data_IF_808240703908
#
_entry.id   IF_808240703908
#
_cell.length_a   1.000
_cell.length_b   1.000
_cell.length_c   1.000
_cell.angle_alpha   90.00
_cell.angle_beta   90.00
_cell.angle_gamma   90.00
#
_symmetry.space_group_name_H-M   'P 1'
#
loop_
_entity.id
_entity.type
_entity.pdbx_description
1 polymer ?
#
# COMPACT_ATOMS: atom_id res chain seq x y z
N UNK A 1 -2.12 -40.39 -67.52
CA UNK A 1 -2.83 -38.86 -67.65
C UNK A 1 -3.61 -38.40 -66.35
N UNK A 2 -2.73 -37.97 -65.53
CA UNK A 2 -3.07 -37.72 -64.16
C UNK A 2 -3.82 -36.71 -63.49
N UNK A 3 -5.41 -36.54 -63.51
CA UNK A 3 -5.79 -35.40 -62.97
C UNK A 3 -5.74 -35.18 -61.70
N UNK A 4 -5.15 -34.26 -60.82
CA UNK A 4 -4.95 -34.32 -59.63
C UNK A 4 -6.13 -32.93 -59.07
N UNK A 5 -6.56 -33.36 -58.21
CA UNK A 5 -7.59 -32.51 -57.43
C UNK A 5 -6.63 -31.77 -56.47
N UNK A 6 -6.40 -30.34 -56.41
CA UNK A 6 -5.61 -29.42 -55.46
C UNK A 6 -7.31 -29.11 -54.88
N UNK A 7 -7.46 -29.63 -53.47
CA UNK A 7 -7.92 -29.47 -52.15
C UNK A 7 -6.93 -27.87 -51.65
N UNK A 8 -6.64 -26.60 -51.52
CA UNK A 8 -6.21 -25.87 -51.03
C UNK A 8 -6.77 -25.64 -49.23
N UNK A 9 -5.94 -27.01 -48.41
CA UNK A 9 -6.41 -26.37 -47.30
C UNK A 9 -5.31 -25.30 -46.27
N UNK A 10 -6.59 -24.45 -46.25
CA UNK A 10 -6.12 -23.46 -45.08
C UNK A 10 -6.10 -24.00 -43.88
N UNK A 11 -5.02 -24.22 -43.28
CA UNK A 11 -4.67 -24.48 -41.75
C UNK A 11 -4.24 -22.92 -41.55
N UNK A 12 -5.51 -22.74 -40.69
CA UNK A 12 -5.73 -21.35 -39.73
C UNK A 12 -5.03 -22.12 -38.74
N UNK A 13 -3.41 -21.64 -38.56
CA UNK A 13 -2.63 -21.66 -36.88
C UNK A 13 -3.74 -20.91 -36.23
N UNK A 14 -4.59 -21.08 -35.36
CA UNK A 14 -5.06 -20.60 -33.99
C UNK A 14 -3.88 -20.51 -33.10
N UNK A 15 -2.80 -19.62 -33.46
CA UNK A 15 -2.12 -19.44 -32.28
C UNK A 15 -3.10 -18.74 -31.28
N UNK A 16 -2.90 -19.83 -30.17
CA UNK A 16 -3.53 -19.18 -28.70
C UNK A 16 -2.74 -18.13 -28.07
N UNK A 17 -2.17 -16.95 -28.47
CA UNK A 17 -1.64 -15.87 -27.70
C UNK A 17 -2.50 -16.05 -26.12
N UNK A 18 -1.89 -16.50 -25.33
CA UNK A 18 -1.61 -16.09 -24.06
C UNK A 18 -1.16 -14.78 -23.54
N UNK A 19 -2.62 -14.25 -23.41
CA UNK A 19 -2.12 -13.06 -22.75
C UNK A 19 -0.77 -12.89 -21.66
N UNK A 20 0.52 -12.14 -22.41
CA UNK A 20 1.64 -12.10 -21.58
C UNK A 20 1.11 -11.72 -20.23
N UNK A 21 1.59 -12.30 -19.33
CA UNK A 21 1.87 -12.60 -17.60
C UNK A 21 2.06 -11.12 -16.98
N UNK A 22 1.69 -10.10 -16.53
CA UNK A 22 2.29 -9.11 -15.98
C UNK A 22 3.70 -9.11 -14.70
N UNK A 23 4.77 -8.35 -15.21
CA UNK A 23 6.13 -8.69 -14.79
C UNK A 23 6.16 -7.41 -14.89
N UNK A 24 6.00 -6.83 -12.96
CA UNK A 24 6.84 -5.92 -12.78
C UNK A 24 8.64 -5.71 -12.77
N UNK A 25 8.80 -4.45 -13.83
CA UNK A 25 10.31 -4.43 -13.96
C UNK A 25 11.13 -3.74 -12.54
N UNK A 26 10.49 -3.24 -11.35
CA UNK A 26 10.83 -3.29 -9.79
C UNK A 26 11.28 -1.71 -9.59
N UNK A 27 11.30 -1.43 -8.47
CA UNK A 27 11.17 0.07 -7.87
C UNK A 27 12.00 0.76 -8.48
N UNK A 28 13.49 0.01 -8.51
CA UNK A 28 14.71 0.76 -8.86
C UNK A 28 15.17 0.46 -10.51
N UNK A 29 14.13 0.02 -11.44
CA UNK A 29 14.44 0.17 -12.78
C UNK A 29 14.20 1.84 -13.59
N UNK A 30 15.59 1.87 -14.40
CA UNK A 30 15.42 2.78 -15.08
C UNK A 30 15.09 2.87 -16.43
N UNK A 31 14.72 1.88 -16.85
CA UNK A 31 13.97 1.48 -18.08
C UNK A 31 12.44 1.84 -18.11
N UNK A 32 12.30 3.22 -18.98
CA UNK A 32 11.01 3.40 -19.31
C UNK A 32 10.28 2.55 -20.38
N UNK A 33 10.67 2.28 -21.09
CA UNK A 33 10.07 1.94 -22.39
C UNK A 33 9.84 -0.49 -21.53
N UNK A 34 10.24 -0.68 -20.58
CA UNK A 34 10.19 -1.79 -19.68
C UNK A 34 8.53 -1.85 -18.80
N UNK A 35 8.27 -0.71 -18.85
CA UNK A 35 7.09 -0.24 -17.79
C UNK A 35 5.79 0.07 -18.88
N UNK A 36 6.45 0.91 -20.06
CA UNK A 36 5.46 0.76 -20.71
C UNK A 36 4.99 -0.82 -21.53
N UNK A 37 5.63 -1.44 -21.86
CA UNK A 37 5.48 -2.86 -22.73
C UNK A 37 4.57 -3.91 -21.46
N UNK A 38 4.75 -3.54 -20.25
CA UNK A 38 4.05 -3.92 -19.43
C UNK A 38 2.19 -3.58 -18.57
N UNK A 39 1.90 -1.84 -19.89
CA UNK A 39 0.82 -1.12 -19.48
C UNK A 39 -0.44 -1.93 -20.10
N UNK A 40 -0.16 -2.96 -21.00
CA UNK A 40 -1.08 -3.60 -21.92
C UNK A 40 -1.16 -4.94 -21.02
N UNK A 41 -0.33 -5.27 -20.18
CA UNK A 41 -0.24 -6.60 -19.30
C UNK A 41 -1.22 -6.57 -17.75
N UNK A 42 -0.98 -5.13 -17.67
CA UNK A 42 -1.66 -4.58 -15.72
C UNK A 42 -2.97 -5.16 -15.98
N UNK A 43 -3.29 -6.10 -14.94
CA UNK A 43 -4.29 -6.80 -14.42
C UNK A 43 -5.61 -6.01 -13.71
N UNK A 44 -4.92 -4.69 -13.16
CA UNK A 44 -5.58 -3.82 -11.99
C UNK A 44 -5.41 -2.50 -12.40
N UNK A 45 -6.20 -1.45 -11.91
CA UNK A 45 -6.03 -0.11 -12.27
C UNK A 45 -4.85 0.19 -11.45
N UNK A 46 -4.13 -0.11 -10.53
CA UNK A 46 -3.06 0.07 -9.64
C UNK A 46 -1.57 0.09 -10.01
N UNK A 47 -1.65 -1.56 -10.65
CA UNK A 47 -0.54 -1.51 -11.80
C UNK A 47 -0.78 -0.51 -13.40
N UNK A 48 -1.41 -0.72 -13.81
CA UNK A 48 -1.46 0.66 -14.80
C UNK A 48 -1.26 2.15 -14.28
N UNK A 49 -1.69 2.72 -13.37
CA UNK A 49 -1.19 3.96 -12.69
C UNK A 49 0.59 3.78 -12.50
N UNK A 50 1.15 2.74 -11.88
CA UNK A 50 1.98 2.31 -11.23
C UNK A 50 3.03 2.33 -12.32
N UNK A 51 2.81 1.68 -13.52
CA UNK A 51 3.59 1.63 -14.71
C UNK A 51 3.48 3.21 -15.47
N UNK A 52 2.77 3.48 -15.29
CA UNK A 52 2.30 4.88 -16.25
C UNK A 52 3.58 5.94 -15.51
N UNK A 53 3.33 5.97 -14.06
CA UNK A 53 3.97 6.96 -13.67
C UNK A 53 5.58 6.61 -12.97
N UNK A 54 5.61 5.28 -13.07
CA UNK A 54 6.84 4.49 -12.97
C UNK A 54 7.84 4.55 -14.57
N UNK A 55 7.47 4.12 -15.47
CA UNK A 55 7.89 4.87 -17.00
C UNK A 55 8.28 6.33 -16.96
N UNK A 56 6.87 7.20 -16.43
CA UNK A 56 7.60 9.02 -16.80
C UNK A 56 8.88 8.98 -15.57
N UNK A 57 8.80 8.73 -14.57
CA UNK A 57 9.76 8.80 -13.56
C UNK A 57 11.36 8.48 -14.35
N UNK A 58 11.18 7.27 -14.95
CA UNK A 58 12.65 7.24 -15.48
C UNK A 58 12.53 7.91 -16.90
N UNK A 59 11.91 8.81 -17.33
CA UNK A 59 12.37 9.71 -18.36
C UNK A 59 12.96 11.29 -17.73
N UNK A 60 12.06 11.37 -16.30
CA UNK A 60 11.65 12.62 -15.73
C UNK A 60 11.71 12.42 -14.52
N UNK A 61 12.89 11.74 -13.45
CA UNK A 61 12.92 11.79 -12.54
C UNK A 61 12.24 13.19 -11.46
N UNK A 62 11.14 12.73 -10.90
CA UNK A 62 10.55 13.52 -9.70
C UNK A 62 11.81 14.17 -8.74
N UNK A 63 11.91 15.57 -9.05
CA UNK A 63 12.76 16.56 -7.71
C UNK A 63 12.44 15.87 -6.25
N UNK A 64 11.09 16.00 -6.16
CA UNK A 64 10.28 16.00 -4.82
C UNK A 64 8.83 15.16 -4.58
N UNK A 65 8.51 15.34 -3.84
CA UNK A 65 6.88 14.91 -3.99
C UNK A 65 6.28 15.64 -4.53
N UNK A 66 6.02 16.75 -4.48
CA UNK A 66 5.05 17.74 -5.22
C UNK A 66 5.50 17.52 -6.68
N UNK A 67 6.52 17.11 -7.24
CA UNK A 67 6.57 16.59 -8.73
C UNK A 67 6.08 15.23 -8.71
N UNK A 68 6.57 14.37 -8.13
CA UNK A 68 6.06 12.60 -7.98
C UNK A 68 4.27 12.81 -8.24
N UNK A 69 3.82 13.74 -6.98
CA UNK A 69 2.43 13.63 -6.77
C UNK A 69 1.49 14.35 -8.42
N UNK A 70 1.91 14.91 -9.02
CA UNK A 70 1.87 15.84 -9.98
C UNK A 70 1.61 14.48 -11.09
N UNK A 71 2.39 13.88 -11.33
CA UNK A 71 2.96 12.98 -12.35
C UNK A 71 1.64 11.12 -11.90
N UNK A 72 1.60 11.06 -10.52
CA UNK A 72 0.96 10.45 -9.82
C UNK A 72 -1.00 10.53 -10.23
N UNK A 73 -1.02 11.26 -10.29
CA UNK A 73 -2.37 12.07 -10.50
C UNK A 73 -2.86 12.39 -11.66
N UNK A 74 -1.80 12.81 -12.70
CA UNK A 74 -1.53 12.54 -13.85
C UNK A 74 -1.88 11.15 -14.60
N UNK A 75 -1.37 10.18 -14.27
CA UNK A 75 -1.22 8.67 -14.69
C UNK A 75 -2.64 8.29 -14.14
N UNK A 76 -3.00 8.45 -12.92
CA UNK A 76 -4.48 8.79 -11.91
C UNK A 76 -5.74 8.54 -12.89
N UNK A 77 -5.89 9.98 -13.68
CA UNK A 77 -6.86 10.51 -14.22
C UNK A 77 -6.54 10.07 -15.88
N UNK A 78 -5.50 9.10 -16.48
CA UNK A 78 -5.49 8.63 -17.08
C UNK A 78 -5.91 7.14 -17.60
N UNK A 79 -5.48 6.82 -16.47
CA UNK A 79 -5.54 5.53 -16.61
C UNK A 79 -6.84 4.48 -15.74
N UNK A 80 -7.17 5.40 -14.45
CA UNK A 80 -8.12 5.13 -13.50
C UNK A 80 -8.94 6.15 -13.45
N UNK A 81 -9.96 6.80 -14.77
CA UNK A 81 -10.83 8.38 -14.37
C UNK A 81 -11.91 8.44 -13.11
N UNK A 82 -12.48 6.92 -13.21
CA UNK A 82 -13.48 6.87 -12.69
C UNK A 82 -13.66 6.05 -11.20
N UNK A 83 -12.31 6.26 -10.69
CA UNK A 83 -11.86 5.71 -9.56
C UNK A 83 -12.23 6.36 -8.49
N UNK A 84 -12.50 6.19 -7.59
CA UNK A 84 -12.60 7.04 -5.81
C UNK A 84 -11.57 7.85 -5.31
N UNK A 85 -11.63 8.82 -4.57
CA UNK A 85 -10.69 9.12 -4.08
C UNK A 85 -10.05 8.70 -3.27
N UNK A 86 -10.90 7.65 -2.41
CA UNK A 86 -9.98 6.63 -1.07
C UNK A 86 -8.86 6.05 -2.40
N UNK A 87 -9.30 5.31 -3.54
CA UNK A 87 -8.26 4.65 -4.16
C UNK A 87 -7.20 5.35 -4.87
N UNK A 88 -7.26 6.62 -5.37
CA UNK A 88 -6.23 7.28 -5.84
C UNK A 88 -5.36 7.91 -4.61
N UNK A 89 -5.50 8.55 -3.46
CA UNK A 89 -4.89 8.55 -2.51
C UNK A 89 -3.84 7.43 -1.87
N UNK A 90 -4.70 6.14 -2.15
CA UNK A 90 -4.06 4.82 -1.60
C UNK A 90 -2.99 4.48 -2.38
N UNK A 91 -3.27 4.95 -4.01
CA UNK A 91 -2.34 4.65 -4.87
C UNK A 91 -1.35 5.71 -4.84
N UNK A 92 -1.30 7.01 -4.58
CA UNK A 92 -0.64 8.04 -4.30
C UNK A 92 0.56 7.82 -3.31
N UNK A 93 -0.13 7.12 -1.83
CA UNK A 93 0.93 7.27 -0.65
C UNK A 93 1.91 5.87 -1.02
N UNK A 94 0.86 5.01 -1.81
CA UNK A 94 1.80 3.77 -2.01
C UNK A 94 3.09 3.83 -2.78
N UNK A 95 2.95 4.50 -4.10
CA UNK A 95 3.87 4.75 -5.16
C UNK A 95 4.95 5.80 -3.98
N UNK A 96 4.17 6.78 -3.60
CA UNK A 96 5.09 7.04 -2.96
C UNK A 96 5.97 6.55 -1.37
N UNK A 97 5.77 6.15 -1.02
CA UNK A 97 6.62 5.42 -0.28
C UNK A 97 7.44 4.54 -0.70
N UNK A 98 7.13 3.89 -1.90
CA UNK A 98 7.90 2.40 -2.40
C UNK A 98 8.89 3.47 -3.27
N UNK A 99 8.33 4.39 -3.60
CA UNK A 99 9.70 5.26 -4.52
C UNK A 99 10.84 5.79 -3.57
N UNK A 100 10.47 6.57 -2.70
CA UNK A 100 11.04 6.91 -1.77
C UNK A 100 11.93 5.81 -0.85
N UNK A 101 11.59 4.73 -0.54
CA UNK A 101 12.59 3.55 -0.15
C UNK A 101 13.29 3.56 -1.45
N UNK A 102 12.83 3.20 -2.80
CA UNK A 102 13.89 2.49 -3.94
C UNK A 102 15.03 3.66 -3.84
N UNK A 103 14.71 5.13 -3.91
CA UNK A 103 15.75 6.30 -4.12
C UNK A 103 16.54 6.11 -2.93
N UNK A 104 16.17 5.91 -1.76
CA UNK A 104 16.63 6.01 -0.39
C UNK A 104 16.86 7.25 -0.16
N UNK A 105 15.90 8.12 -0.21
CA UNK A 105 16.11 9.58 -0.11
C UNK A 105 14.87 9.81 1.07
N UNK A 106 15.44 10.25 2.09
CA UNK A 106 14.72 10.20 3.54
C UNK A 106 14.28 11.89 3.66
N UNK A 107 14.53 13.02 2.96
CA UNK A 107 13.92 14.17 2.75
C UNK A 107 12.62 14.11 2.27
N UNK A 108 12.56 13.66 0.84
CA UNK A 108 11.35 13.20 -0.02
C UNK A 108 10.58 12.14 1.41
N UNK A 109 11.00 11.06 1.40
CA UNK A 109 9.79 10.01 2.98
C UNK A 109 9.17 11.07 3.59
N UNK A 110 9.79 12.50 3.99
CA UNK A 110 9.65 13.28 5.47
C UNK A 110 8.26 13.94 4.51
N UNK A 111 8.60 14.66 3.52
CA UNK A 111 7.50 15.02 2.79
C UNK A 111 6.65 14.37 2.42
N UNK A 112 6.42 13.21 1.98
CA UNK A 112 5.59 12.13 1.71
C UNK A 112 4.74 11.63 3.03
N UNK A 113 5.50 11.76 4.41
CA UNK A 113 4.71 11.41 4.91
C UNK A 113 3.92 12.83 6.05
N UNK A 114 4.49 13.86 5.69
CA UNK A 114 3.98 14.98 6.18
C UNK A 114 2.10 15.56 5.42
N UNK A 115 2.37 14.55 4.20
CA UNK A 115 1.32 14.76 3.20
C UNK A 115 0.61 13.85 3.81
N UNK A 116 0.75 12.60 4.33
CA UNK A 116 0.01 11.17 5.13
C UNK A 116 -0.83 12.03 6.13
N UNK A 117 -0.02 12.64 6.63
CA UNK A 117 -0.28 13.29 8.48
C UNK A 117 -1.80 14.33 8.01
N UNK A 118 -1.65 15.34 6.71
CA UNK A 118 -2.37 16.19 6.49
C UNK A 118 -3.79 15.43 5.40
N UNK A 119 -3.66 14.71 5.05
CA UNK A 119 -4.51 13.70 4.04
C UNK A 119 -4.56 11.78 5.21
N UNK A 120 -5.05 11.94 6.23
CA UNK A 120 -5.19 10.53 6.59
C UNK A 120 -5.90 9.24 6.43
N UNK A 121 -5.33 8.21 5.95
CA UNK A 121 -5.98 6.97 5.30
C UNK A 121 -5.50 6.07 5.21
N UNK A 122 -6.04 4.83 5.60
CA UNK A 122 -5.56 3.33 5.75
C UNK A 122 -4.11 3.15 5.48
N UNK A 123 -3.69 4.17 4.32
CA UNK A 123 -2.54 3.23 3.91
C UNK A 123 -1.38 3.68 4.49
N UNK A 124 -1.43 5.18 5.52
CA UNK A 124 -0.58 5.29 6.39
C UNK A 124 -0.13 4.20 7.21
N UNK A 125 -0.64 2.87 7.33
CA UNK A 125 -0.30 1.50 8.19
C UNK A 125 1.44 1.12 7.25
N UNK A 126 1.33 1.22 6.34
CA UNK A 126 2.78 1.38 5.11
C UNK A 126 3.64 2.10 5.36
N UNK A 127 3.59 3.48 5.99
CA UNK A 127 4.50 3.92 5.99
C UNK A 127 5.24 3.61 7.79
N UNK A 128 4.11 3.85 8.38
CA UNK A 128 4.15 3.10 10.02
C UNK A 128 4.92 1.82 10.07
N UNK A 129 4.63 0.89 9.37
CA UNK A 129 5.43 -0.58 9.53
C UNK A 129 6.42 -0.74 8.87
N UNK A 130 6.67 0.33 8.25
CA UNK A 130 8.03 -0.06 7.48
C UNK A 130 9.29 0.68 7.98
N UNK A 131 8.53 1.69 8.53
CA UNK A 131 9.89 2.86 8.63
C UNK A 131 9.52 3.40 9.74
N UNK A 132 11.24 3.77 10.92
CA UNK A 132 11.00 4.43 11.95
C UNK A 132 10.73 6.16 12.13
N UNK A 133 10.60 6.82 13.69
CA UNK A 133 9.73 7.78 13.38
C UNK A 133 11.06 8.85 13.04
N UNK A 134 12.28 8.40 13.49
CA UNK A 134 13.13 9.56 13.18
C UNK A 134 13.17 9.80 11.32
N UNK A 135 12.88 8.34 10.55
CA UNK A 135 13.27 8.39 9.15
C UNK A 135 11.95 8.83 8.51
N UNK A 136 10.82 9.14 9.05
CA UNK A 136 9.35 9.77 9.17
C UNK A 136 9.82 10.99 9.16
N UNK A 137 10.89 11.48 10.05
CA UNK A 137 10.85 13.05 10.76
C UNK A 137 9.73 13.64 11.57
N UNK A 138 9.68 12.65 12.16
CA UNK A 138 8.81 13.24 13.93
C UNK A 138 9.17 12.07 14.89
N UNK A 139 8.22 12.55 15.51
CA UNK A 139 8.42 11.57 16.82
C UNK A 139 7.62 10.43 17.47
N UNK A 140 8.46 9.59 18.23
CA UNK A 140 7.50 8.36 17.97
C UNK A 140 6.27 8.35 19.10
N UNK A 141 6.00 9.61 19.81
CA UNK A 141 4.67 10.16 20.11
C UNK A 141 3.56 10.24 19.15
N UNK A 142 4.06 10.59 17.92
CA UNK A 142 3.04 11.25 16.51
C UNK A 142 2.71 9.87 15.65
N UNK A 143 3.61 9.20 15.96
CA UNK A 143 3.38 8.22 15.28
C UNK A 143 3.02 6.60 16.23
N UNK A 144 2.89 6.57 17.45
CA UNK A 144 2.55 6.10 18.00
C UNK A 144 0.55 6.59 18.26
N UNK A 145 0.52 7.89 17.80
CA UNK A 145 -1.01 8.29 18.29
C UNK A 145 -1.58 7.71 16.70
N UNK A 146 -0.76 8.30 15.71
CA UNK A 146 -1.02 7.67 14.20
C UNK A 146 -1.48 6.12 14.13
N UNK A 147 -0.98 5.36 15.01
CA UNK A 147 -0.95 3.72 15.09
C UNK A 147 -2.43 3.47 15.86
N UNK A 148 -2.42 4.34 16.47
CA UNK A 148 -3.64 4.10 17.65
C UNK A 148 -4.63 4.69 16.95
N UNK A 149 -5.10 5.83 15.89
CA UNK A 149 -6.10 6.14 14.76
C UNK A 149 -6.08 5.22 13.86
N UNK A 150 -5.74 4.48 12.75
CA UNK A 150 -5.52 3.53 11.95
C UNK A 150 -6.51 2.20 13.00
N UNK A 151 -5.78 1.95 13.98
CA UNK A 151 -6.32 0.83 14.59
C UNK A 151 -8.07 0.75 15.42
N UNK A 152 -7.89 2.30 15.68
CA UNK A 152 -8.98 2.56 16.11
C UNK A 152 -10.14 2.13 15.03
N UNK A 153 -9.92 2.57 13.66
CA UNK A 153 -10.94 2.63 12.24
C UNK A 153 -11.20 1.31 12.11
N UNK A 154 -10.10 0.37 12.37
CA UNK A 154 -10.98 -1.20 11.85
C UNK A 154 -10.75 -1.30 10.49
N UNK A 155 -9.77 -0.49 9.45
CA UNK A 155 -10.85 -0.51 8.42
C UNK A 155 -9.34 -1.43 7.56
N UNK A 156 -8.17 -1.60 7.80
CA UNK A 156 -6.95 -2.23 7.17
C UNK A 156 -7.12 -3.63 7.19
N UNK A 157 -6.66 -4.53 6.69
CA UNK A 157 -6.24 -6.04 6.11
C UNK A 157 -5.73 -6.85 7.26
N UNK A 158 -6.17 -7.87 8.22
CA UNK A 158 -5.73 -8.65 9.43
C UNK A 158 -3.97 -8.54 9.34
N UNK A 159 -3.61 -8.88 8.30
CA UNK A 159 -2.00 -8.68 8.56
C UNK A 159 -1.21 -7.32 8.98
N UNK A 160 -1.81 -6.10 8.35
CA UNK A 160 -1.71 -4.94 8.45
C UNK A 160 -1.95 -4.07 9.77
N UNK A 161 -3.17 -4.73 10.20
CA UNK A 161 -3.39 -4.87 11.46
C UNK A 161 -2.79 -5.45 12.90
N UNK A 162 -2.33 -6.51 12.88
CA UNK A 162 -1.23 -7.34 13.41
C UNK A 162 -0.19 -6.40 13.68
N UNK A 163 0.53 -6.06 12.62
CA UNK A 163 1.61 -5.10 12.69
C UNK A 163 1.82 -3.90 13.09
N UNK A 164 0.58 -3.08 13.20
CA UNK A 164 0.44 -2.09 13.88
C UNK A 164 0.04 -1.96 15.33
N UNK A 165 -0.51 -3.39 15.58
CA UNK A 165 -0.76 -3.43 17.09
C UNK A 165 0.63 -4.18 17.66
N UNK A 166 1.18 -4.80 16.67
CA UNK A 166 2.44 -5.45 17.99
C UNK A 166 3.54 -4.18 17.81
N UNK A 167 3.35 -3.08 17.08
CA UNK A 167 4.14 -2.19 16.99
C UNK A 167 3.96 -0.87 18.35
N UNK A 168 2.25 -0.63 18.42
CA UNK A 168 1.46 0.26 19.47
C UNK A 168 1.39 -0.58 20.95
N UNK A 169 1.57 -1.80 20.73
CA UNK A 169 2.14 -2.50 22.08
C UNK A 169 3.55 -2.67 22.76
N UNK A 170 3.92 -2.16 22.19
CA UNK A 170 5.73 -2.49 21.95
C UNK A 170 5.97 -0.75 22.18
N UNK A 171 4.95 0.23 22.23
CA UNK A 171 5.59 1.38 22.16
C UNK A 171 4.87 2.21 23.50
N UNK A 172 3.54 1.33 23.85
CA UNK A 172 2.35 1.91 25.14
C UNK A 172 3.44 1.92 26.05
N UNK A 173 4.33 1.10 26.53
CA UNK A 173 4.93 1.54 28.18
C UNK A 173 5.39 3.15 28.00
N UNK A 174 5.97 3.17 26.65
CA UNK A 174 6.97 4.59 26.48
C UNK A 174 6.35 5.75 25.91
N UNK A 175 5.16 5.76 26.05
CA UNK A 175 4.18 6.67 24.98
C UNK A 175 4.05 8.08 25.94
N UNK A 176 4.08 7.86 27.35
CA UNK A 176 3.73 8.70 27.99
C UNK A 176 2.18 9.05 28.44
N UNK A 177 1.49 8.21 28.09
CA UNK A 177 -0.17 7.77 27.79
C UNK A 177 -0.53 7.63 29.32
N UNK A 178 -1.42 8.36 29.98
CA UNK A 178 -1.93 7.55 31.69
C UNK A 178 -2.39 6.63 31.32
N UNK A 179 -2.41 5.59 32.86
CA UNK A 179 -2.53 3.93 32.50
C UNK A 179 -3.89 3.70 31.98
N UNK A 180 -4.76 4.78 32.79
CA UNK A 180 -6.04 4.82 32.66
C UNK A 180 -6.63 5.25 31.33
N UNK A 181 -5.70 6.32 30.19
CA UNK A 181 -6.02 6.49 28.71
C UNK A 181 -5.27 4.90 27.89
N UNK A 182 -4.67 4.90 28.26
CA UNK A 182 -3.78 3.35 27.85
C UNK A 182 -4.68 1.81 27.84
N UNK A 183 -5.80 1.85 28.99
CA UNK A 183 -6.22 1.16 29.37
C UNK A 183 -7.59 1.26 28.18
N UNK A 184 -8.13 2.28 28.61
CA UNK A 184 -9.58 2.92 27.67
C UNK A 184 -8.90 3.04 26.02
N UNK A 185 -8.25 2.94 25.61
CA UNK A 185 -7.49 2.84 24.15
C UNK A 185 -7.65 0.91 23.76
N UNK A 186 -6.60 0.40 24.58
CA UNK A 186 -7.15 -1.33 24.76
C UNK A 186 -8.62 -1.60 24.81
N UNK A 187 -9.27 -1.10 25.56
CA UNK A 187 -10.91 -1.41 25.47
C UNK A 187 -11.49 -1.47 24.26
N UNK A 188 -10.92 -0.23 23.51
CA UNK A 188 -11.51 0.32 22.37
C UNK A 188 -11.59 -0.76 21.17
N UNK A 189 -10.08 -1.36 21.12
CA UNK A 189 -9.73 -1.82 20.36
C UNK A 189 -10.51 -3.25 20.21
N UNK A 190 -10.50 -3.94 21.57
CA UNK A 190 -10.89 -5.24 21.93
C UNK A 190 -12.43 -5.00 21.69
N UNK A 191 -13.18 -3.91 21.49
CA UNK A 191 -14.72 -3.87 20.95
C UNK A 191 -14.44 -3.70 19.52
N UNK A 192 -13.98 -2.89 18.84
CA UNK A 192 -13.84 -2.88 17.17
C UNK A 192 -13.12 -4.40 16.61
N UNK A 193 -12.21 -5.08 17.51
CA UNK A 193 -11.92 -6.46 17.21
C UNK A 193 -12.49 -7.64 17.11
N UNK A 194 -13.35 -7.96 18.50
CA UNK A 194 -13.71 -8.63 18.98
C UNK A 194 -15.10 -9.53 17.93
N UNK A 195 -15.86 -8.55 17.38
CA UNK A 195 -16.93 -8.81 16.05
C UNK A 195 -16.64 -9.50 15.10
N UNK A 196 -15.36 -9.52 14.94
CA UNK A 196 -14.64 -10.24 13.64
C UNK A 196 -13.79 -11.35 13.97
N UNK A 197 -14.34 -11.97 15.30
CA UNK A 197 -14.14 -13.26 15.54
C UNK A 197 -15.48 -14.09 14.52
N UNK A 198 -15.78 -13.60 14.53
CA UNK A 198 -17.79 -13.92 14.08
C UNK A 198 -17.19 -14.31 12.48
N UNK A 199 -16.65 -13.42 11.75
CA UNK A 199 -16.25 -13.39 10.25
C UNK A 199 -15.50 -14.59 9.92
N UNK A 200 -14.25 -14.37 10.45
CA UNK A 200 -12.82 -15.29 10.42
C UNK A 200 -12.19 -15.67 12.08
N UNK A 201 -12.39 -16.69 12.74
CA UNK A 201 -11.98 -16.84 13.99
C UNK A 201 -10.53 -16.96 13.65
N UNK A 202 -9.95 -18.18 13.15
CA UNK A 202 -8.99 -18.31 12.70
C UNK A 202 -7.63 -16.99 12.68
N UNK A 203 -8.26 -16.23 11.81
CA UNK A 203 -7.42 -15.00 11.60
C UNK A 203 -7.41 -13.82 12.75
N UNK A 204 -8.56 -13.64 13.71
CA UNK A 204 -9.00 -12.87 14.07
C UNK A 204 -8.39 -13.01 15.51
N UNK A 205 -8.26 -14.72 15.81
CA UNK A 205 -8.12 -14.61 17.09
C UNK A 205 -6.88 -14.46 18.17
N UNK A 206 -5.96 -14.28 17.33
CA UNK A 206 -4.64 -14.12 17.71
C UNK A 206 -4.47 -12.37 18.05
N UNK A 207 -5.10 -11.72 17.13
CA UNK A 207 -5.46 -10.31 16.98
C UNK A 207 -5.77 -10.00 18.58
N UNK A 208 -7.00 -10.22 18.49
CA UNK A 208 -7.95 -10.57 19.84
C UNK A 208 -7.20 -10.90 21.37
N UNK A 209 -6.80 -11.62 21.25
CA UNK A 209 -5.94 -12.49 22.41
C UNK A 209 -4.63 -11.51 22.52
N UNK A 210 -3.87 -11.01 22.03
CA UNK A 210 -2.90 -9.75 22.03
C UNK A 210 -3.54 -8.42 22.68
N UNK A 211 -5.00 -8.25 22.15
CA UNK A 211 -5.23 -6.84 22.85
C UNK A 211 -5.70 -7.03 24.24
N UNK A 212 -6.84 -8.57 25.22
CA UNK A 212 -7.22 -8.40 25.71
C UNK A 212 -5.69 -9.18 26.75
N UNK A 213 -4.72 -9.45 26.52
CA UNK A 213 -3.46 -9.98 27.31
C UNK A 213 -2.90 -8.43 27.59
N UNK A 214 -2.55 -7.21 27.01
CA UNK A 214 -2.25 -6.41 26.52
C UNK A 214 -2.96 -5.52 28.24
N UNK A 215 -4.51 -5.91 27.44
CA UNK A 215 -5.42 -4.91 28.62
C UNK A 215 -5.10 -5.31 30.04
N UNK A 216 -4.98 -6.74 30.36
CA UNK A 216 -4.65 -7.19 31.84
C UNK A 216 -3.54 -6.10 32.28
N UNK A 217 -2.46 -5.85 31.98
CA UNK A 217 -1.43 -4.98 32.68
C UNK A 217 -1.73 -3.60 32.72
N UNK A 218 -2.89 -2.22 32.14
CA UNK A 218 -3.32 -1.63 32.58
C UNK A 218 -4.33 -1.43 33.44
N UNK A 219 -5.35 -2.47 33.79
CA UNK A 219 -6.37 -2.65 34.64
C UNK A 219 -5.93 -2.42 35.96
#
# INVERSE_FOLDING_TARGET
MSRIIAIIAILGVVTSVRAAEFVFPGWGSTDAAAFEAQLPNADSLFRKVLCASLAEFCRNKPADFAAMKTVVETASAQHAPNADEGFKLWVLKEIALNWGLACKDDAYIRDAWAYCLAHPSPADAHFISRLSAERLGTTEAIKIARTWELLAEGKAEPRTIKRLLQYYVQYLPTSGLPTQDAYEQLTTLNRVYTPKLIENKTTWEPIVAQIRTVMEAYK
#
